data_IF_128683497135
#
_entry.id   IF_128683497135
#
_cell.length_a   1.000
_cell.length_b   1.000
_cell.length_c   1.000
_cell.angle_alpha   90.00
_cell.angle_beta   90.00
_cell.angle_gamma   90.00
#
_symmetry.space_group_name_H-M   'P 1'
#
loop_
_entity.id
_entity.type
_entity.pdbx_description
1 polymer ?
#
# COMPACT_ATOMS: atom_id res chain seq x y z
N UNK A 1 -18.85 -1.72 -22.46
CA UNK A 1 -19.39 -2.93 -23.13
C UNK A 1 -18.45 -4.44 -23.13
N UNK A 2 -17.01 -4.03 -23.11
CA UNK A 2 -16.37 -5.12 -23.29
C UNK A 2 -15.93 -5.34 -21.62
N UNK A 3 -15.96 -5.04 -20.92
CA UNK A 3 -15.50 -5.22 -19.53
C UNK A 3 -16.79 -6.00 -19.25
N UNK A 4 -17.83 -5.73 -19.05
CA UNK A 4 -19.82 -6.62 -18.80
C UNK A 4 -19.11 -7.88 -19.36
N UNK A 5 -18.97 -7.74 -20.83
CA UNK A 5 -18.79 -9.11 -21.69
C UNK A 5 -17.87 -10.42 -20.52
N UNK A 6 -16.49 -9.76 -20.50
CA UNK A 6 -15.45 -10.52 -19.91
C UNK A 6 -16.21 -10.89 -18.46
N UNK A 7 -16.56 -10.34 -17.86
CA UNK A 7 -17.36 -10.58 -16.38
C UNK A 7 -18.35 -11.84 -16.46
N UNK A 8 -19.10 -11.72 -17.41
CA UNK A 8 -20.49 -12.73 -17.77
C UNK A 8 -20.10 -14.03 -18.23
N UNK A 9 -18.91 -13.96 -19.12
CA UNK A 9 -17.66 -14.82 -19.83
C UNK A 9 -17.28 -15.96 -18.36
N UNK A 10 -16.59 -15.01 -17.74
CA UNK A 10 -16.00 -15.74 -16.01
C UNK A 10 -16.76 -15.99 -15.20
N UNK A 11 -18.72 -15.66 -15.40
CA UNK A 11 -19.41 -16.16 -14.55
C UNK A 11 -20.07 -17.40 -15.21
N UNK A 12 -20.00 -17.66 -16.37
CA UNK A 12 -20.66 -18.96 -17.18
C UNK A 12 -21.86 -18.41 -17.11
N UNK A 13 -22.36 -17.15 -17.39
CA UNK A 13 -23.97 -16.51 -17.44
C UNK A 13 -24.63 -16.77 -18.74
N UNK A 14 -25.53 -17.69 -18.58
CA UNK A 14 -26.75 -17.58 -19.89
C UNK A 14 -26.53 -16.65 -20.73
N UNK A 15 -26.70 -16.86 -22.29
CA UNK A 15 -27.03 -16.00 -23.22
C UNK A 15 -28.00 -15.02 -23.31
N UNK A 16 -29.26 -15.33 -22.98
CA UNK A 16 -30.31 -14.89 -22.71
C UNK A 16 -30.23 -13.60 -21.59
N UNK A 17 -29.67 -14.19 -20.47
CA UNK A 17 -29.34 -13.13 -19.46
C UNK A 17 -28.19 -11.66 -19.62
N UNK A 18 -27.31 -12.54 -20.19
CA UNK A 18 -26.25 -11.46 -21.15
C UNK A 18 -27.05 -10.27 -22.22
N UNK A 19 -28.05 -11.07 -23.41
CA UNK A 19 -28.79 -10.17 -24.28
C UNK A 19 -29.80 -9.37 -23.27
N UNK A 20 -30.44 -9.46 -21.89
CA UNK A 20 -30.99 -8.80 -21.63
C UNK A 20 -30.50 -7.49 -20.52
N UNK A 21 -29.03 -7.94 -20.24
CA UNK A 21 -28.60 -6.96 -19.51
C UNK A 21 -27.38 -5.88 -20.29
N UNK A 22 -27.54 -6.41 -21.82
CA UNK A 22 -27.00 -5.33 -22.73
C UNK A 22 -27.88 -4.19 -23.03
N UNK A 23 -29.32 -5.01 -22.97
CA UNK A 23 -30.33 -3.63 -22.88
C UNK A 23 -30.45 -2.37 -21.86
N UNK A 24 -29.76 -3.44 -20.58
CA UNK A 24 -30.06 -2.42 -19.62
C UNK A 24 -28.31 -1.55 -19.39
N UNK A 25 -28.30 -0.80 -20.35
CA UNK A 25 -27.62 0.65 -20.29
C UNK A 25 -26.72 0.52 -18.53
N UNK A 26 -27.34 1.05 -17.31
CA UNK A 26 -27.16 1.14 -16.51
C UNK A 26 -26.25 -0.06 -15.80
N UNK A 27 -26.97 -1.04 -15.96
CA UNK A 27 -26.42 -2.39 -15.41
C UNK A 27 -25.20 -2.88 -16.28
N UNK A 28 -25.08 -2.70 -17.35
CA UNK A 28 -23.97 -2.69 -18.24
C UNK A 28 -22.45 -1.99 -17.62
N UNK A 29 -22.95 -0.66 -17.37
CA UNK A 29 -21.84 0.32 -17.29
C UNK A 29 -21.25 -0.44 -15.44
N UNK A 30 -22.42 -0.80 -14.42
CA UNK A 30 -21.87 -1.30 -12.93
C UNK A 30 -21.10 -2.77 -13.21
N UNK A 31 -21.18 -3.65 -14.39
CA UNK A 31 -20.63 -4.81 -14.79
C UNK A 31 -19.43 -4.07 -15.02
N UNK A 32 -19.72 -2.75 -16.14
CA UNK A 32 -18.15 -2.83 -16.37
C UNK A 32 -16.92 -2.52 -15.61
N UNK A 33 -17.82 -1.57 -14.48
CA UNK A 33 -16.91 -1.43 -13.36
C UNK A 33 -16.12 -2.80 -12.58
N UNK A 34 -17.14 -3.39 -12.26
CA UNK A 34 -17.15 -4.73 -11.76
C UNK A 34 -15.57 -5.30 -12.13
N UNK A 35 -16.06 -5.13 -13.46
CA UNK A 35 -14.99 -6.32 -14.26
C UNK A 35 -13.35 -5.44 -14.54
N UNK A 36 -12.97 -4.04 -14.43
CA UNK A 36 -12.01 -3.54 -14.34
C UNK A 36 -11.56 -3.60 -12.65
N UNK A 37 -11.78 -3.47 -11.74
CA UNK A 37 -11.79 -3.97 -10.55
C UNK A 37 -11.26 -5.15 -10.13
N UNK A 38 -11.90 -5.98 -10.71
CA UNK A 38 -11.49 -7.87 -10.96
C UNK A 38 -10.25 -8.00 -11.45
N UNK A 39 -10.28 -7.07 -12.72
CA UNK A 39 -8.90 -7.30 -13.49
C UNK A 39 -8.05 -6.74 -12.75
N UNK A 40 -7.94 -5.00 -11.99
CA UNK A 40 -6.96 -5.20 -11.11
C UNK A 40 -6.71 -6.40 -9.75
N UNK A 41 -7.83 -6.80 -9.18
CA UNK A 41 -7.65 -7.49 -8.31
C UNK A 41 -6.54 -8.52 -8.63
N UNK A 42 -7.01 -8.98 -9.93
CA UNK A 42 -6.24 -10.60 -10.66
C UNK A 42 -4.75 -9.89 -11.08
N UNK A 43 -4.78 -8.74 -11.26
CA UNK A 43 -3.12 -8.23 -11.41
C UNK A 43 -2.37 -8.16 -10.47
N UNK A 44 -2.92 -7.73 -9.41
CA UNK A 44 -2.50 -7.55 -7.61
C UNK A 44 -1.84 -9.17 -7.28
N UNK A 45 -3.01 -9.89 -7.75
CA UNK A 45 -3.01 -11.28 -6.94
C UNK A 45 -1.90 -11.95 -7.91
N UNK A 46 -1.56 -11.85 -9.25
CA UNK A 46 -0.43 -11.95 -10.20
C UNK A 46 1.15 -11.44 -9.44
N UNK A 47 1.01 -10.19 -9.09
CA UNK A 47 2.11 -9.74 -8.54
C UNK A 47 2.67 -9.92 -7.64
N UNK A 48 1.83 -10.50 -6.81
CA UNK A 48 2.02 -10.80 -5.21
C UNK A 48 2.81 -12.44 -5.48
N UNK A 49 2.28 -13.35 -6.35
CA UNK A 49 2.62 -14.38 -6.42
C UNK A 49 4.27 -14.24 -7.01
N UNK A 50 4.64 -13.38 -8.17
CA UNK A 50 5.87 -13.12 -8.56
C UNK A 50 6.53 -12.74 -7.82
N UNK A 51 6.33 -11.53 -6.52
CA UNK A 51 6.91 -11.56 -5.58
C UNK A 51 7.48 -12.55 -3.95
N UNK A 52 6.15 -13.43 -4.29
CA UNK A 52 6.35 -14.50 -3.58
C UNK A 52 7.37 -15.74 -4.29
N UNK A 53 7.67 -15.44 -5.62
CA UNK A 53 8.38 -16.77 -5.76
C UNK A 53 9.72 -16.14 -6.27
N UNK A 54 10.05 -14.74 -6.35
CA UNK A 54 11.33 -14.48 -6.52
C UNK A 54 11.91 -14.14 -5.12
N UNK A 55 11.18 -14.13 -3.96
CA UNK A 55 11.48 -14.13 -2.77
C UNK A 55 12.13 -15.27 -2.16
N UNK A 56 11.03 -15.93 -2.22
CA UNK A 56 11.84 -18.17 -2.22
C UNK A 56 12.93 -17.74 -2.64
N UNK A 57 13.09 -17.99 -4.10
CA UNK A 57 14.48 -18.37 -4.74
C UNK A 57 15.66 -17.43 -3.97
N UNK A 58 15.41 -16.11 -3.99
CA UNK A 58 16.48 -15.12 -3.25
C UNK A 58 16.66 -15.72 -1.80
N UNK A 59 16.08 -16.37 -1.34
CA UNK A 59 16.55 -16.71 0.49
C UNK A 59 17.04 -18.14 -0.10
N UNK A 60 16.62 -18.77 -1.11
CA UNK A 60 17.34 -20.23 -0.98
C UNK A 60 18.50 -20.04 -1.75
N UNK A 61 19.15 -18.85 -2.21
CA UNK A 61 20.05 -18.90 -2.67
C UNK A 61 21.22 -18.05 -1.63
N UNK A 62 20.19 -17.12 -0.77
CA UNK A 62 21.58 -16.57 0.45
C UNK A 62 21.60 -17.27 1.23
N UNK A 63 20.72 -18.30 1.36
CA UNK A 63 20.91 -19.85 2.28
C UNK A 63 22.41 -20.54 2.05
N UNK A 64 22.22 -20.98 0.50
CA UNK A 64 23.63 -21.69 0.40
C UNK A 64 25.23 -20.55 0.89
N UNK A 65 24.97 -19.66 1.05
CA UNK A 65 25.97 -18.31 1.25
C UNK A 65 25.98 -18.29 2.86
N UNK A 66 27.46 -18.15 3.75
CA UNK A 66 27.42 -17.87 4.83
C UNK A 66 27.21 -16.42 5.57
N UNK A 67 26.54 -16.05 4.78
CA UNK A 67 26.62 -14.27 5.25
C UNK A 67 24.86 -14.35 5.35
N UNK A 68 24.69 -13.46 6.82
CA UNK A 68 23.59 -12.88 7.11
C UNK A 68 23.30 -11.84 6.35
N UNK A 69 21.56 -12.04 6.71
CA UNK A 69 20.94 -10.92 6.10
C UNK A 69 20.49 -9.82 6.62
N UNK A 70 21.32 -8.53 6.21
CA UNK A 70 20.96 -7.24 7.36
C UNK A 70 19.57 -6.48 6.46
N UNK A 71 18.89 -6.65 7.41
CA UNK A 71 17.25 -5.48 6.66
C UNK A 71 17.74 -4.14 6.59
N UNK A 72 17.64 -3.72 5.45
CA UNK A 72 17.90 -1.72 4.88
C UNK A 72 19.19 -1.90 3.91
N UNK A 73 19.62 -3.42 3.79
CA UNK A 73 20.65 -3.22 3.18
C UNK A 73 20.47 -3.90 1.54
N UNK A 74 21.08 -3.29 0.36
CA UNK A 74 21.02 -3.59 -1.07
C UNK A 74 21.78 -4.92 -1.39
N UNK A 75 21.06 -5.61 -1.87
CA UNK A 75 21.85 -7.01 -2.40
C UNK A 75 21.48 -6.98 -3.77
N UNK A 76 22.82 -7.29 -4.39
CA UNK A 76 22.93 -7.88 -5.87
C UNK A 76 22.78 -9.23 -6.03
N UNK A 77 21.89 -9.69 -7.21
CA UNK A 77 21.95 -11.23 -7.53
C UNK A 77 22.79 -11.51 -8.78
N UNK A 78 23.96 -12.16 -9.00
CA UNK A 78 24.76 -12.70 -9.72
C UNK A 78 24.87 -14.03 -9.91
N UNK A 79 25.14 -14.48 -11.17
CA UNK A 79 25.85 -16.00 -11.13
C UNK A 79 26.74 -15.65 -11.46
N UNK A 80 28.17 -16.84 -10.61
CA UNK A 80 29.52 -16.97 -10.25
C UNK A 80 30.10 -17.98 -10.41
N UNK A 81 30.75 -18.55 -11.84
CA UNK A 81 31.26 -19.82 -12.13
C UNK A 81 30.31 -20.89 -12.08
N UNK A 82 29.24 -20.50 -13.17
CA UNK A 82 27.77 -21.41 -13.31
C UNK A 82 26.97 -21.65 -11.49
N UNK A 83 27.46 -20.87 -10.23
CA UNK A 83 26.69 -20.62 -9.15
C UNK A 83 25.79 -19.30 -9.06
N UNK A 84 24.86 -19.25 -8.67
CA UNK A 84 23.58 -18.10 -8.53
C UNK A 84 24.38 -17.57 -7.40
N UNK A 85 24.44 -16.78 -6.62
CA UNK A 85 25.28 -15.67 -5.69
C UNK A 85 24.52 -14.36 -5.46
N UNK A 86 24.06 -14.35 -3.92
CA UNK A 86 24.18 -12.71 -3.74
C UNK A 86 24.85 -12.08 -2.84
N UNK A 87 25.68 -11.14 -3.22
CA UNK A 87 26.47 -10.41 -2.30
C UNK A 87 25.47 -8.73 -2.45
N UNK A 88 26.77 -8.06 -1.42
CA UNK A 88 26.54 -6.46 -1.27
C UNK A 88 27.44 -5.74 -2.07
N UNK A 89 27.75 -6.24 -2.79
CA UNK A 89 29.35 -5.67 -3.69
C UNK A 89 28.24 -5.14 -5.03
N UNK A 90 28.15 -3.65 -5.59
CA UNK A 90 27.30 -3.73 -6.99
C UNK A 90 27.70 -3.96 -7.90
N UNK A 91 27.34 -4.25 -9.16
CA UNK A 91 27.72 -4.77 -10.48
C UNK A 91 29.06 -3.19 -11.11
N UNK A 92 28.99 -2.56 -10.81
CA UNK A 92 29.54 -1.66 -10.79
C UNK A 92 31.45 -1.52 -10.15
N UNK A 93 31.14 -2.32 -8.76
CA UNK A 93 32.62 -2.69 -8.32
C UNK A 93 32.90 -4.16 -8.50
N UNK A 94 32.28 -5.00 -9.25
CA UNK A 94 32.55 -5.92 -9.21
C UNK A 94 32.68 -6.78 -10.03
N UNK A 95 34.15 -7.19 -11.09
CA UNK A 95 34.28 -7.55 -12.61
C UNK A 95 34.32 -9.18 -12.42
N UNK A 96 34.51 -9.91 -11.82
CA UNK A 96 34.44 -11.39 -11.66
C UNK A 96 33.11 -11.95 -11.21
N UNK A 97 32.02 -11.53 -12.17
CA UNK A 97 30.68 -12.23 -12.24
C UNK A 97 30.38 -12.75 -13.92
N UNK A 98 29.62 -13.66 -14.11
CA UNK A 98 29.24 -14.11 -15.34
C UNK A 98 27.96 -13.56 -16.39
N UNK A 99 26.72 -13.29 -14.86
CA UNK A 99 25.73 -12.65 -15.74
C UNK A 99 25.06 -11.87 -14.38
N UNK A 100 24.19 -10.60 -14.48
CA UNK A 100 23.45 -9.79 -14.14
C UNK A 100 22.26 -10.12 -13.30
N UNK A 101 21.20 -10.31 -12.40
CA UNK A 101 20.40 -10.80 -12.42
C UNK A 101 19.63 -9.54 -11.93
N UNK A 102 20.11 -8.53 -11.01
CA UNK A 102 19.28 -7.41 -10.54
C UNK A 102 19.93 -7.04 -9.23
N UNK A 103 19.37 -5.69 -8.66
CA UNK A 103 18.93 -5.52 -7.58
C UNK A 103 18.10 -5.39 -6.65
N UNK A 104 18.26 -5.56 -5.39
CA UNK A 104 17.72 -5.79 -4.53
C UNK A 104 17.71 -5.55 -3.06
N UNK A 105 16.50 -4.74 -2.71
CA UNK A 105 16.76 -4.28 -1.17
C UNK A 105 16.32 -5.12 -0.61
N UNK A 106 16.00 -5.56 0.95
CA UNK A 106 16.19 -6.59 1.58
C UNK A 106 15.38 -5.38 2.77
N UNK A 107 14.12 -5.64 2.57
CA UNK A 107 13.31 -4.81 3.57
C UNK A 107 13.50 -4.87 4.77
N UNK A 108 13.27 -4.43 6.00
CA UNK A 108 12.21 -4.43 7.36
C UNK A 108 11.15 -5.43 7.67
N UNK A 109 10.45 -5.86 6.86
CA UNK A 109 9.46 -6.69 6.71
C UNK A 109 9.97 -8.13 6.05
N UNK A 110 11.66 -8.06 6.05
CA UNK A 110 12.24 -9.91 5.75
C UNK A 110 12.06 -10.01 4.47
N UNK A 111 11.75 -8.99 3.42
CA UNK A 111 11.58 -9.30 2.20
C UNK A 111 12.75 -8.60 0.83
N UNK A 112 13.03 -9.73 -0.37
CA UNK A 112 13.71 -8.73 -1.45
C UNK A 112 12.52 -8.18 -2.14
N UNK A 113 12.76 -6.77 -2.14
CA UNK A 113 12.35 -5.74 -3.43
C UNK A 113 13.09 -5.54 -4.58
N UNK A 114 12.78 -5.90 -5.54
CA UNK A 114 13.55 -5.70 -6.51
C UNK A 114 13.29 -4.14 -6.82
N UNK A 115 14.48 -3.72 -7.37
CA UNK A 115 15.00 -2.16 -7.28
C UNK A 115 14.88 -2.02 -8.94
N UNK A 116 14.04 -0.95 -9.47
CA UNK A 116 14.00 -0.36 -10.97
C UNK A 116 15.71 -0.42 -11.31
N UNK A 117 15.96 -0.35 -12.46
CA UNK A 117 17.63 -0.35 -12.95
C UNK A 117 17.42 0.42 -13.81
N UNK A 118 17.83 2.06 -12.62
CA UNK A 118 17.72 3.24 -13.25
C UNK A 118 18.95 3.46 -14.41
N UNK A 119 18.81 2.92 -15.11
CA UNK A 119 20.07 3.79 -16.69
C UNK A 119 20.29 4.77 -16.12
N UNK A 120 21.37 5.20 -16.00
CA UNK A 120 21.93 6.55 -15.29
C UNK A 120 21.73 7.35 -17.28
N UNK A 121 21.18 7.22 -17.77
CA UNK A 121 20.67 8.55 -19.01
C UNK A 121 19.54 8.45 -19.19
N UNK A 122 18.75 8.86 -17.92
CA UNK A 122 17.67 10.13 -17.93
C UNK A 122 17.85 10.99 -16.67
N UNK A 123 18.54 11.55 -16.55
CA UNK A 123 18.91 12.55 -15.75
C UNK A 123 18.74 13.94 -15.87
N UNK A 124 17.81 14.71 -16.55
CA UNK A 124 18.18 16.05 -17.32
C UNK A 124 16.50 16.98 -17.12
N UNK A 125 15.53 16.08 -17.07
CA UNK A 125 14.08 16.72 -16.92
C UNK A 125 13.02 16.25 -15.72
N UNK A 126 13.33 16.36 -14.58
CA UNK A 126 12.73 16.13 -13.20
C UNK A 126 13.01 17.28 -12.49
N UNK A 127 12.75 18.50 -12.33
CA UNK A 127 12.75 19.45 -11.27
C UNK A 127 12.07 19.01 -10.27
N UNK A 128 12.37 19.15 -9.26
CA UNK A 128 12.04 18.39 -7.65
C UNK A 128 10.97 19.46 -7.32
N UNK A 129 9.20 19.11 -7.69
CA UNK A 129 7.93 20.10 -7.03
C UNK A 129 8.39 19.90 -5.71
N UNK A 130 9.25 21.00 -5.27
CA UNK A 130 9.13 21.67 -3.87
C UNK A 130 9.85 22.88 -3.93
N UNK A 131 9.09 23.50 -4.75
CA UNK A 131 8.94 25.08 -4.75
C UNK A 131 6.94 25.20 -3.95
N UNK A 132 6.53 24.26 -4.31
CA UNK A 132 5.19 25.05 -3.79
C UNK A 132 4.54 25.04 -2.09
N UNK A 133 5.28 24.98 -1.43
CA UNK A 133 5.47 25.06 -0.06
C UNK A 133 6.04 26.72 0.89
N UNK A 134 5.93 27.68 -0.26
CA UNK A 134 6.16 29.08 0.05
C UNK A 134 5.09 29.57 0.04
N UNK A 135 4.27 29.76 1.12
CA UNK A 135 3.20 30.63 1.17
C UNK A 135 3.60 31.85 1.74
N UNK A 136 3.32 32.84 1.12
CA UNK A 136 3.72 34.71 1.14
C UNK A 136 3.45 35.10 2.51
N UNK A 137 4.15 35.60 3.82
CA UNK A 137 3.97 35.24 4.72
C UNK A 137 2.98 37.25 4.36
N UNK A 138 1.92 37.18 4.87
CA UNK A 138 1.21 38.26 4.83
C UNK A 138 1.48 39.31 5.99
N UNK A 139 1.81 40.73 5.65
CA UNK A 139 2.57 41.85 6.41
C UNK A 139 1.19 42.51 7.19
N UNK A 140 1.58 42.22 8.98
CA UNK A 140 0.96 42.44 9.91
C UNK A 140 1.17 44.28 10.02
N UNK A 141 0.01 44.94 9.77
CA UNK A 141 -0.13 46.38 9.93
C UNK A 141 0.18 46.80 11.15
N UNK A 142 0.42 48.03 11.33
CA UNK A 142 1.25 48.78 12.88
C UNK A 142 -0.02 49.13 13.55
N UNK A 143 0.18 48.93 14.70
CA UNK A 143 -0.63 49.41 16.11
C UNK A 143 -0.34 51.03 15.85
N UNK A 144 -1.72 51.85 15.93
CA UNK A 144 -1.58 53.07 16.73
C UNK A 144 -2.93 53.56 17.72
N UNK A 145 -2.72 54.33 18.59
CA UNK A 145 -3.56 53.84 19.82
C UNK A 145 -4.76 55.11 19.91
N UNK A 146 -5.95 54.74 21.25
CA UNK A 146 -6.52 55.35 21.61
C UNK A 146 -8.16 55.75 21.02
N UNK A 147 -8.71 54.81 21.97
CA UNK A 147 -10.21 55.79 22.84
C UNK A 147 -11.65 54.97 22.81
N UNK A 148 -11.30 54.58 24.20
CA UNK A 148 -12.21 54.63 24.72
C UNK A 148 -14.07 53.77 24.39
N UNK A 149 -14.67 53.00 25.94
CA UNK A 149 -15.91 53.01 26.18
C UNK A 149 -16.01 51.61 25.36
N UNK A 150 -17.25 50.30 26.01
CA UNK A 150 -17.83 50.48 27.23
C UNK A 150 -18.02 49.11 27.96
N UNK A 151 -18.60 48.99 29.29
CA UNK A 151 -18.99 48.04 29.93
C UNK A 151 -19.64 46.78 28.98
N UNK A 152 -19.58 45.44 29.40
CA UNK A 152 -20.37 45.33 30.56
C UNK A 152 -20.27 43.95 31.80
N UNK A 153 -19.59 43.76 32.86
CA UNK A 153 -19.98 42.74 33.52
C UNK A 153 -21.07 41.71 33.73
N UNK A 154 -21.19 40.97 33.92
CA UNK A 154 -21.59 39.09 34.70
C UNK A 154 -21.81 38.28 34.27
N UNK A 155 -21.40 37.85 35.42
CA UNK A 155 -22.25 36.48 36.53
C UNK A 155 -22.61 35.14 36.00
N UNK A 156 -21.83 34.31 36.04
CA UNK A 156 -22.28 32.78 36.33
C UNK A 156 -23.33 33.17 37.58
N UNK A 157 -24.19 31.33 37.41
CA UNK A 157 -24.53 30.91 38.64
C UNK A 157 -24.14 29.27 37.87
N UNK A 158 -24.18 28.35 39.38
CA UNK A 158 -24.19 27.69 39.32
C UNK A 158 -25.29 26.62 39.71
N UNK A 159 -25.28 25.02 39.24
CA UNK A 159 -26.25 24.23 39.66
C UNK A 159 -27.71 24.03 39.78
N UNK A 160 -27.83 22.56 38.75
CA UNK A 160 -28.64 21.69 39.36
C UNK A 160 -28.80 20.50 39.15
N UNK A 161 -28.69 19.36 39.72
CA UNK A 161 -28.04 17.47 39.17
C UNK A 161 -29.57 17.17 39.79
N UNK A 162 -30.14 16.66 38.45
CA UNK A 162 -31.70 15.47 39.15
C UNK A 162 -31.90 14.79 38.01
N UNK A 163 -31.80 13.48 37.87
CA UNK A 163 -32.56 12.55 36.92
C UNK A 163 -33.47 12.73 35.62
N UNK A 164 -33.22 11.70 34.75
CA UNK A 164 -34.02 10.48 34.93
C UNK A 164 -33.57 9.83 33.70
N UNK A 165 -33.14 8.69 33.73
CA UNK A 165 -33.28 7.24 32.73
C UNK A 165 -32.86 6.87 30.94
N UNK A 166 -32.22 5.90 31.23
CA UNK A 166 -32.53 4.68 30.49
C UNK A 166 -31.82 4.40 29.60
N UNK A 167 -31.49 2.66 29.57
CA UNK A 167 -31.04 2.35 28.48
C UNK A 167 -29.48 1.97 28.54
N UNK A 168 -29.59 0.29 29.32
CA UNK A 168 -28.05 -0.26 29.02
C UNK A 168 -27.88 -1.46 27.62
N UNK A 169 -27.34 -1.16 26.83
CA UNK A 169 -27.35 -2.69 25.92
C UNK A 169 -25.65 -3.21 26.01
N UNK A 170 -25.47 -4.27 26.94
CA UNK A 170 -24.39 -5.58 26.51
C UNK A 170 -23.71 -5.24 25.75
N UNK A 171 -22.19 -5.14 26.25
CA UNK A 171 -21.59 -5.38 25.55
C UNK A 171 -21.13 -7.45 25.12
N UNK A 172 -21.06 -8.28 24.21
CA UNK A 172 -20.93 -9.64 24.04
C UNK A 172 -19.41 -9.51 23.49
N UNK A 173 -18.19 -9.78 24.51
CA UNK A 173 -17.10 -10.85 23.60
C UNK A 173 -17.33 -11.91 24.57
N UNK A 174 -17.27 -13.06 23.50
CA UNK A 174 -17.27 -14.39 24.20
C UNK A 174 -15.80 -14.94 23.74
N UNK A 175 -15.23 -15.40 24.60
CA UNK A 175 -14.03 -16.47 24.68
C UNK A 175 -14.22 -17.58 24.47
N UNK A 176 -13.67 -18.76 24.69
CA UNK A 176 -14.04 -19.93 24.30
C UNK A 176 -13.75 -20.66 25.87
N UNK A 177 -14.30 -21.79 26.16
CA UNK A 177 -13.79 -22.30 27.20
C UNK A 177 -13.60 -24.25 26.80
N UNK A 178 -12.21 -24.63 27.12
CA UNK A 178 -11.73 -25.60 27.00
C UNK A 178 -12.41 -26.89 27.85
N UNK A 179 -13.06 -28.11 27.09
CA UNK A 179 -13.61 -29.38 27.58
C UNK A 179 -12.73 -30.01 27.75
N UNK A 180 -11.90 -30.86 28.64
CA UNK A 180 -11.17 -32.34 29.17
C UNK A 180 -12.59 -33.48 29.11
N UNK A 181 -12.64 -34.49 28.34
CA UNK A 181 -12.89 -35.62 28.33
C UNK A 181 -11.86 -36.81 28.70
N UNK A 182 -12.17 -37.55 30.15
CA UNK A 182 -11.79 -38.44 30.40
C UNK A 182 -12.81 -39.73 30.32
N UNK A 183 -12.83 -40.54 29.26
CA UNK A 183 -12.86 -41.86 29.87
C UNK A 183 -12.29 -43.02 29.07
#
# INVERSE_FOLDING_TARGET
DEGAKRLLTVMRVDDKTVNTIKRDAPASAKLSLLAEQAAMLQQQAQNALSEAEVNCHLFEVAGRITCKLVPGTMYYHYTQHGEEVISRIADDDWDNYDEYHGKYLYDWDHTFRRQPLVNEKQHEDAEPVMRMLMLPHVPETPTTPGSMANAESSKKPKLDTGEITGGAVLNRFGTPTHVHGKA
#
